data_IF_513341613576
#
_entry.id   IF_513341613576
#
_cell.length_a   1.000
_cell.length_b   1.000
_cell.length_c   1.000
_cell.angle_alpha   90.00
_cell.angle_beta   90.00
_cell.angle_gamma   90.00
#
_symmetry.space_group_name_H-M   'P 1'
#
loop_
_entity.id
_entity.type
_entity.pdbx_description
1 polymer ?
#
# COMPACT_ATOMS: atom_id res chain seq x y z
N UNK A 1 -146.72 190.36 -48.78
CA UNK A 1 -147.86 191.55 -48.22
C UNK A 1 -147.30 192.73 -49.60
N UNK A 2 -148.34 194.04 -49.23
CA UNK A 2 -147.75 194.92 -49.98
C UNK A 2 -146.71 195.99 -49.03
N UNK A 3 -146.05 197.08 -50.01
CA UNK A 3 -144.54 197.90 -49.70
C UNK A 3 -143.99 198.07 -48.25
N UNK A 4 -144.67 197.68 -46.94
CA UNK A 4 -144.17 198.73 -45.89
C UNK A 4 -143.55 197.67 -45.27
N UNK A 5 -143.98 196.14 -46.16
CA UNK A 5 -142.88 195.44 -45.73
C UNK A 5 -141.40 195.46 -45.48
N UNK A 6 -141.14 196.05 -46.80
CA UNK A 6 -139.89 196.45 -46.85
C UNK A 6 -138.66 197.13 -46.70
N UNK A 7 -138.94 198.08 -46.12
CA UNK A 7 -138.28 199.09 -45.39
C UNK A 7 -137.83 198.97 -43.71
N UNK A 8 -138.66 197.96 -42.79
CA UNK A 8 -138.44 197.32 -41.70
C UNK A 8 -137.91 196.00 -41.74
N UNK A 9 -138.02 195.37 -42.94
CA UNK A 9 -137.37 194.32 -43.10
C UNK A 9 -136.17 194.76 -43.59
N UNK A 10 -135.36 195.96 -44.14
CA UNK A 10 -134.40 196.20 -44.69
C UNK A 10 -133.29 196.91 -43.06
N UNK A 11 -133.99 197.11 -41.84
CA UNK A 11 -133.62 197.51 -40.74
C UNK A 11 -133.40 196.42 -39.98
N UNK A 12 -133.91 195.47 -40.12
CA UNK A 12 -134.41 194.46 -39.45
C UNK A 12 -133.13 193.01 -40.21
N UNK A 13 -132.82 193.42 -41.50
CA UNK A 13 -131.20 192.72 -42.13
C UNK A 13 -130.12 193.35 -41.73
N UNK A 14 -130.12 195.05 -41.61
CA UNK A 14 -128.70 195.79 -41.27
C UNK A 14 -128.59 195.46 -39.41
N UNK A 15 -129.46 195.45 -38.73
CA UNK A 15 -129.55 195.14 -37.65
C UNK A 15 -128.96 193.73 -36.77
N UNK A 16 -128.96 192.55 -38.12
CA UNK A 16 -129.02 191.43 -38.04
C UNK A 16 -127.32 191.54 -38.57
N UNK A 17 -126.73 192.05 -39.20
CA UNK A 17 -125.82 192.20 -40.22
C UNK A 17 -124.17 192.79 -39.30
N UNK A 18 -125.14 193.59 -38.31
CA UNK A 18 -124.10 194.15 -37.21
C UNK A 18 -123.99 193.32 -35.87
N UNK A 19 -125.11 192.30 -35.76
CA UNK A 19 -125.30 191.19 -34.69
C UNK A 19 -124.11 190.10 -35.32
N UNK A 20 -123.96 189.76 -36.27
CA UNK A 20 -123.15 188.84 -37.18
C UNK A 20 -122.67 188.83 -36.70
N UNK A 21 -121.53 190.25 -37.31
CA UNK A 21 -120.06 190.53 -37.13
C UNK A 21 -119.56 190.73 -35.87
N UNK A 22 -120.38 190.88 -34.94
CA UNK A 22 -120.18 190.84 -33.30
C UNK A 22 -120.17 189.52 -32.46
N UNK A 23 -120.97 188.67 -32.98
CA UNK A 23 -120.86 187.63 -33.00
C UNK A 23 -120.05 186.45 -33.60
N UNK A 24 -119.43 187.13 -35.21
CA UNK A 24 -118.38 186.42 -35.41
C UNK A 24 -117.25 186.52 -35.01
N UNK A 25 -116.69 187.99 -34.76
CA UNK A 25 -115.23 188.15 -33.82
C UNK A 25 -115.33 187.17 -32.80
N UNK A 26 -116.57 187.08 -31.51
CA UNK A 26 -116.44 186.97 -30.73
C UNK A 26 -116.28 184.97 -30.67
N UNK A 27 -117.03 185.20 -31.89
CA UNK A 27 -116.40 183.02 -32.40
C UNK A 27 -114.96 182.94 -32.68
N UNK A 28 -114.55 183.95 -33.04
CA UNK A 28 -113.06 183.91 -33.67
C UNK A 28 -112.00 183.82 -32.27
N UNK A 29 -112.46 184.60 -31.06
CA UNK A 29 -111.72 184.75 -29.48
C UNK A 29 -111.89 183.32 -29.33
N UNK A 30 -113.32 183.15 -29.08
CA UNK A 30 -113.45 181.60 -28.57
C UNK A 30 -112.99 180.50 -29.29
N UNK A 31 -112.63 180.50 -30.50
CA UNK A 31 -111.88 179.61 -31.44
C UNK A 31 -110.42 179.32 -30.81
N UNK A 32 -109.76 180.56 -30.80
CA UNK A 32 -108.37 180.64 -30.87
C UNK A 32 -107.96 179.85 -29.84
N UNK A 33 -108.56 180.12 -28.49
CA UNK A 33 -108.81 179.52 -27.07
C UNK A 33 -108.86 178.44 -27.15
N UNK A 34 -110.16 177.75 -27.98
CA UNK A 34 -110.40 176.22 -28.02
C UNK A 34 -109.00 176.01 -28.56
N UNK A 35 -108.52 176.30 -29.69
CA UNK A 35 -107.62 175.65 -30.11
C UNK A 35 -106.26 175.89 -29.48
N UNK A 36 -105.98 176.70 -28.50
CA UNK A 36 -104.58 176.84 -27.43
C UNK A 36 -105.24 175.48 -26.64
N UNK A 37 -106.46 174.91 -25.90
CA UNK A 37 -106.48 173.94 -25.03
C UNK A 37 -106.72 172.92 -25.62
N UNK A 38 -107.07 172.63 -26.78
CA UNK A 38 -107.00 171.06 -27.35
C UNK A 38 -105.59 170.96 -27.90
N UNK A 39 -104.64 171.74 -28.19
CA UNK A 39 -103.49 171.35 -28.16
C UNK A 39 -102.78 170.80 -27.24
N UNK A 40 -102.65 171.59 -26.04
CA UNK A 40 -102.26 170.90 -24.60
C UNK A 40 -102.99 170.14 -24.27
N UNK A 41 -104.33 169.92 -24.19
CA UNK A 41 -104.87 168.56 -24.31
C UNK A 41 -104.53 167.34 -25.17
N UNK A 42 -104.39 167.61 -26.24
CA UNK A 42 -103.39 166.84 -27.52
C UNK A 42 -101.98 166.55 -27.23
N UNK A 43 -100.98 167.05 -26.63
CA UNK A 43 -100.03 167.29 -26.68
C UNK A 43 -99.07 166.19 -25.38
N UNK A 44 -99.68 166.86 -23.66
CA UNK A 44 -99.44 166.77 -22.54
C UNK A 44 -99.54 165.38 -22.08
N UNK A 45 -100.58 164.21 -23.24
CA UNK A 45 -100.82 163.04 -23.15
C UNK A 45 -99.44 162.12 -23.60
N UNK A 46 -98.76 162.98 -24.60
CA UNK A 46 -97.86 162.24 -25.27
C UNK A 46 -96.34 162.27 -24.78
N UNK A 47 -95.90 163.51 -23.84
CA UNK A 47 -95.20 163.54 -23.23
C UNK A 47 -95.11 162.96 -22.32
N UNK A 48 -95.67 162.28 -21.28
CA UNK A 48 -96.18 161.44 -20.64
C UNK A 48 -95.88 160.03 -20.96
N UNK A 49 -96.81 159.62 -22.01
CA UNK A 49 -96.33 158.36 -22.80
C UNK A 49 -94.55 158.39 -22.66
N UNK A 50 -94.11 159.65 -22.89
CA UNK A 50 -92.63 159.08 -23.43
C UNK A 50 -91.78 158.76 -22.25
N UNK A 51 -91.59 159.81 -21.05
CA UNK A 51 -91.73 159.34 -19.36
C UNK A 51 -91.83 157.86 -19.15
N UNK A 52 -93.11 157.60 -19.24
CA UNK A 52 -93.38 156.16 -18.97
C UNK A 52 -92.67 154.91 -20.30
N UNK A 53 -92.71 155.65 -21.24
CA UNK A 53 -91.83 154.50 -21.70
C UNK A 53 -90.26 154.45 -21.74
N UNK A 54 -89.82 155.74 -20.79
CA UNK A 54 -88.32 155.75 -21.11
C UNK A 54 -87.98 154.69 -19.42
N UNK A 55 -88.82 155.19 -18.70
CA UNK A 55 -88.86 154.31 -17.60
C UNK A 55 -89.01 152.66 -17.16
N UNK A 56 -90.13 152.00 -18.28
CA UNK A 56 -90.24 151.16 -18.83
C UNK A 56 -88.91 150.30 -19.52
N UNK A 57 -87.95 151.06 -20.84
CA UNK A 57 -86.79 150.41 -20.77
C UNK A 57 -85.64 150.29 -19.69
N UNK A 58 -85.60 150.70 -18.91
CA UNK A 58 -84.73 150.93 -17.76
C UNK A 58 -85.14 149.48 -16.82
N UNK A 59 -86.48 148.87 -16.57
CA UNK A 59 -86.60 147.83 -16.21
C UNK A 59 -85.99 146.77 -16.74
N UNK A 60 -85.89 146.96 -18.29
CA UNK A 60 -85.08 146.01 -19.22
C UNK A 60 -83.99 145.87 -19.45
N UNK A 61 -82.81 146.29 -18.72
CA UNK A 61 -81.47 146.41 -18.27
C UNK A 61 -80.82 145.09 -18.65
N UNK A 62 -81.62 143.95 -17.93
CA UNK A 62 -80.84 142.61 -17.42
C UNK A 62 -81.51 141.68 -17.92
N UNK A 63 -82.17 141.87 -19.16
CA UNK A 63 -82.71 140.81 -20.15
C UNK A 63 -81.73 140.45 -20.60
N UNK A 64 -81.34 138.97 -20.65
CA UNK A 64 -80.46 137.65 -21.43
C UNK A 64 -80.91 137.44 -23.14
N UNK A 65 -80.43 137.89 -23.65
CA UNK A 65 -81.21 137.62 -24.53
C UNK A 65 -80.44 136.18 -24.97
N UNK A 66 -81.92 135.33 -24.98
CA UNK A 66 -81.49 133.67 -25.62
C UNK A 66 -81.09 133.22 -26.89
N UNK A 67 -80.20 132.76 -27.40
CA UNK A 67 -80.38 132.33 -28.55
C UNK A 67 -81.42 131.75 -29.14
N UNK A 68 -81.72 132.03 -30.56
CA UNK A 68 -83.29 131.27 -31.19
C UNK A 68 -83.28 129.75 -30.96
N UNK A 69 -82.53 128.73 -30.54
CA UNK A 69 -82.52 127.43 -30.31
C UNK A 69 -82.17 127.12 -28.98
N UNK A 70 -82.33 127.83 -27.81
CA UNK A 70 -82.60 128.08 -26.72
C UNK A 70 -83.17 127.11 -26.12
N UNK A 71 -84.40 126.91 -26.94
CA UNK A 71 -85.75 126.10 -26.70
C UNK A 71 -85.31 124.62 -27.00
N UNK A 72 -85.09 124.67 -28.30
CA UNK A 72 -84.44 122.90 -28.53
C UNK A 72 -83.42 122.43 -28.25
N UNK A 73 -82.44 123.07 -27.22
CA UNK A 73 -81.43 122.62 -26.81
C UNK A 73 -82.18 121.71 -24.90
N UNK A 74 -82.53 123.07 -24.95
CA UNK A 74 -83.16 123.16 -23.87
C UNK A 74 -83.88 121.07 -23.42
N UNK A 75 -85.18 121.56 -24.46
CA UNK A 75 -85.58 120.07 -24.96
C UNK A 75 -85.17 119.07 -24.87
N UNK A 76 -83.81 119.07 -25.67
CA UNK A 76 -83.24 117.74 -26.29
C UNK A 76 -82.20 117.54 -24.14
N UNK A 77 -81.62 117.99 -24.20
CA UNK A 77 -81.12 118.09 -22.81
C UNK A 77 -81.94 117.41 -22.08
N UNK A 78 -82.85 117.96 -21.83
CA UNK A 78 -83.87 117.52 -20.44
C UNK A 78 -84.71 115.99 -20.92
N UNK A 79 -84.32 115.68 -22.32
CA UNK A 79 -84.98 114.38 -22.76
C UNK A 79 -83.90 113.70 -22.70
N UNK A 80 -82.57 114.01 -22.78
CA UNK A 80 -81.08 113.05 -22.30
C UNK A 80 -81.44 112.91 -20.89
N UNK A 81 -81.62 113.79 -20.13
CA UNK A 81 -81.65 113.57 -18.16
C UNK A 81 -82.44 112.88 -18.27
N UNK A 82 -83.79 113.51 -18.90
CA UNK A 82 -84.89 112.10 -18.23
C UNK A 82 -85.14 110.68 -18.79
N UNK A 83 -83.98 110.46 -20.06
CA UNK A 83 -83.85 108.88 -20.28
C UNK A 83 -82.38 108.53 -19.38
N UNK A 84 -81.64 109.41 -19.00
CA UNK A 84 -80.54 108.65 -18.24
C UNK A 84 -81.00 108.52 -17.33
N UNK A 85 -81.68 109.42 -16.29
CA UNK A 85 -82.27 109.20 -14.86
C UNK A 85 -83.20 107.83 -14.92
N UNK A 86 -83.78 107.42 -15.98
CA UNK A 86 -84.65 106.41 -16.15
C UNK A 86 -84.04 105.24 -16.30
N UNK A 87 -83.04 105.32 -17.17
CA UNK A 87 -81.61 104.30 -17.32
C UNK A 87 -81.26 104.05 -15.93
N UNK A 88 -80.92 104.99 -15.28
CA UNK A 88 -80.63 104.56 -13.91
C UNK A 88 -81.33 104.18 -12.90
N UNK A 89 -82.47 104.46 -12.97
CA UNK A 89 -83.48 103.90 -12.22
C UNK A 89 -83.52 102.55 -12.07
N UNK A 90 -83.66 101.77 -13.59
CA UNK A 90 -84.30 100.73 -14.11
C UNK A 90 -82.64 99.85 -13.42
N UNK A 91 -81.48 100.24 -13.96
CA UNK A 91 -80.63 99.84 -13.62
C UNK A 91 -80.22 99.37 -11.82
N UNK A 92 -80.56 100.25 -11.33
CA UNK A 92 -80.71 99.99 -9.68
C UNK A 92 -81.50 98.83 -9.57
N UNK A 93 -82.68 99.23 -10.22
CA UNK A 93 -83.93 98.12 -10.28
C UNK A 93 -83.30 96.38 -10.55
N UNK A 94 -82.88 96.43 -11.28
CA UNK A 94 -81.94 95.00 -12.20
C UNK A 94 -80.52 94.29 -11.32
N UNK A 95 -79.97 95.69 -10.87
CA UNK A 95 -78.86 95.47 -9.61
C UNK A 95 -79.74 94.69 -8.35
N UNK A 96 -80.77 95.39 -7.87
CA UNK A 96 -81.44 94.53 -6.91
C UNK A 96 -82.20 93.66 -7.02
N UNK A 97 -83.27 93.35 -8.29
CA UNK A 97 -83.29 92.13 -8.54
C UNK A 97 -82.46 91.08 -8.93
N UNK A 98 -81.16 91.04 -9.18
CA UNK A 98 -80.06 90.53 -9.45
C UNK A 98 -79.22 90.59 -7.94
N UNK A 99 -79.21 91.27 -6.95
CA UNK A 99 -78.63 90.75 -5.71
C UNK A 99 -79.44 89.83 -4.92
N UNK A 100 -81.24 90.20 -5.19
CA UNK A 100 -82.60 89.04 -4.76
C UNK A 100 -82.29 87.71 -4.99
N UNK A 101 -81.84 87.32 -6.57
CA UNK A 101 -81.65 86.25 -7.07
C UNK A 101 -80.14 85.92 -6.83
N UNK A 102 -78.97 86.31 -6.20
CA UNK A 102 -77.87 85.91 -5.44
C UNK A 102 -78.04 85.43 -4.23
N UNK A 103 -79.00 86.20 -3.46
CA UNK A 103 -78.90 85.94 -2.39
C UNK A 103 -80.16 84.73 -2.00
N UNK A 104 -80.94 84.89 -3.08
CA UNK A 104 -81.54 83.57 -3.13
C UNK A 104 -81.15 82.21 -3.72
N UNK A 105 -79.84 82.43 -4.10
CA UNK A 105 -78.92 81.04 -3.93
C UNK A 105 -78.90 80.57 -3.09
N UNK A 106 -79.45 79.47 -2.63
CA UNK A 106 -79.13 78.91 -1.37
C UNK A 106 -78.29 77.43 -1.58
N UNK A 107 -77.26 77.95 -1.89
CA UNK A 107 -75.92 76.49 -2.20
C UNK A 107 -75.80 75.65 -0.93
N UNK A 108 -76.88 74.45 -1.23
CA UNK A 108 -76.64 73.36 -0.04
C UNK A 108 -74.98 72.85 0.41
N UNK A 109 -74.54 73.65 1.32
CA UNK A 109 -73.32 73.24 1.95
C UNK A 109 -72.96 71.85 2.05
N UNK A 110 -74.07 70.96 2.80
CA UNK A 110 -74.08 69.59 2.83
C UNK A 110 -74.05 68.93 1.36
N UNK A 111 -73.97 69.38 0.16
CA UNK A 111 -73.77 68.38 -1.21
C UNK A 111 -72.34 68.42 -1.32
N UNK A 112 -72.07 70.44 -0.86
CA UNK A 112 -70.45 70.41 -1.02
C UNK A 112 -69.58 69.76 0.07
N UNK A 113 -70.03 69.18 0.71
CA UNK A 113 -69.44 68.68 2.17
C UNK A 113 -69.13 66.96 1.40
N UNK A 114 -70.34 66.53 0.91
CA UNK A 114 -70.36 65.42 0.17
C UNK A 114 -69.85 65.07 -1.14
N UNK A 115 -69.35 66.09 -1.77
CA UNK A 115 -68.44 65.70 -3.10
C UNK A 115 -67.62 64.58 -3.13
N UNK A 116 -66.45 64.38 -2.01
CA UNK A 116 -65.79 63.09 -2.15
C UNK A 116 -66.33 61.74 -2.31
N UNK A 117 -67.98 61.87 -1.69
CA UNK A 117 -68.21 61.03 -1.29
C UNK A 117 -69.40 60.54 -2.37
N UNK A 118 -69.90 61.56 -3.13
CA UNK A 118 -70.77 61.72 -4.71
C UNK A 118 -69.79 61.11 -5.46
N UNK A 119 -68.58 61.42 -5.89
CA UNK A 119 -67.39 61.51 -6.35
C UNK A 119 -67.18 59.74 -6.32
N UNK A 120 -67.08 59.26 -5.46
CA UNK A 120 -66.70 57.65 -5.10
C UNK A 120 -67.41 56.87 -5.09
N UNK A 121 -69.35 57.79 -4.80
CA UNK A 121 -70.32 56.76 -5.12
C UNK A 121 -70.36 56.43 -6.96
N UNK A 122 -70.05 57.60 -7.68
CA UNK A 122 -70.01 57.75 -9.14
C UNK A 122 -69.25 56.84 -9.65
N UNK A 123 -67.61 57.02 -8.89
CA UNK A 123 -66.56 56.19 -9.55
C UNK A 123 -66.69 54.22 -8.89
N UNK A 124 -67.63 53.90 -7.75
CA UNK A 124 -68.17 52.59 -7.53
C UNK A 124 -69.34 52.30 -8.67
N UNK A 125 -69.83 53.32 -9.06
CA UNK A 125 -70.98 52.91 -10.20
C UNK A 125 -70.28 52.96 -11.25
N UNK A 126 -69.32 53.51 -12.05
CA UNK A 126 -68.44 53.05 -12.87
C UNK A 126 -67.97 51.80 -12.77
N UNK A 127 -67.20 51.26 -11.85
CA UNK A 127 -66.64 50.10 -11.64
C UNK A 127 -67.61 48.73 -11.81
N UNK A 128 -68.94 48.85 -10.74
CA UNK A 128 -69.94 48.39 -10.78
C UNK A 128 -70.48 47.79 -12.01
N UNK A 129 -70.81 48.87 -13.02
CA UNK A 129 -70.97 48.72 -14.40
C UNK A 129 -70.21 47.95 -15.12
N UNK A 130 -68.82 48.62 -14.93
CA UNK A 130 -67.87 47.67 -16.00
C UNK A 130 -67.78 46.23 -15.45
N UNK A 131 -68.02 45.67 -13.92
CA UNK A 131 -68.16 44.24 -13.93
C UNK A 131 -69.55 43.79 -14.11
N UNK A 132 -70.12 44.42 -14.09
CA UNK A 132 -71.57 44.09 -14.85
C UNK A 132 -71.82 44.00 -16.87
N UNK A 133 -70.87 44.85 -17.27
CA UNK A 133 -70.70 44.25 -18.58
C UNK A 133 -69.70 42.91 -19.07
N UNK A 134 -68.76 43.07 -18.00
CA UNK A 134 -67.71 41.82 -17.90
C UNK A 134 -68.44 40.90 -17.34
N UNK A 135 -69.08 40.45 -16.53
CA UNK A 135 -69.92 39.70 -15.77
C UNK A 135 -70.14 38.62 -16.97
N UNK A 136 -71.01 38.54 -18.07
CA UNK A 136 -71.37 37.92 -18.84
C UNK A 136 -70.35 36.68 -19.29
N UNK A 137 -68.97 37.80 -20.18
CA UNK A 137 -67.88 37.22 -20.70
C UNK A 137 -67.36 36.42 -19.54
N UNK A 138 -66.87 36.48 -18.02
CA UNK A 138 -66.25 35.93 -17.23
C UNK A 138 -67.53 34.99 -16.71
N UNK A 139 -68.63 34.77 -16.76
CA UNK A 139 -69.25 33.41 -16.35
C UNK A 139 -68.90 32.57 -17.84
N UNK A 140 -69.25 33.08 -19.23
CA UNK A 140 -68.96 32.23 -20.31
C UNK A 140 -67.55 31.97 -20.54
N UNK A 141 -66.57 32.03 -20.08
CA UNK A 141 -65.19 31.63 -19.68
C UNK A 141 -64.84 30.84 -18.32
N UNK A 142 -65.43 30.69 -17.39
CA UNK A 142 -65.87 29.54 -16.21
C UNK A 142 -66.71 28.67 -16.51
N UNK A 143 -67.80 28.49 -17.54
CA UNK A 143 -68.79 27.29 -18.09
C UNK A 143 -68.01 27.25 -18.97
N UNK A 144 -67.25 27.50 -19.81
CA UNK A 144 -66.28 26.86 -20.96
C UNK A 144 -65.01 25.92 -20.32
N UNK A 145 -64.64 26.58 -19.23
CA UNK A 145 -63.33 25.55 -18.47
C UNK A 145 -63.86 24.89 -17.61
N UNK A 146 -64.84 24.97 -17.44
CA UNK A 146 -65.55 24.13 -16.45
C UNK A 146 -66.12 22.73 -16.85
N UNK A 147 -66.74 23.05 -18.66
CA UNK A 147 -66.95 22.25 -19.38
C UNK A 147 -66.43 21.69 -19.87
N UNK A 148 -64.67 22.19 -20.62
CA UNK A 148 -63.53 21.53 -20.33
C UNK A 148 -63.02 20.58 -19.91
N UNK A 149 -62.78 20.93 -18.23
CA UNK A 149 -62.67 20.24 -17.24
C UNK A 149 -63.68 19.09 -16.86
N UNK A 150 -65.02 19.27 -17.25
CA UNK A 150 -65.98 18.14 -16.73
C UNK A 150 -65.71 17.19 -18.07
N UNK A 151 -65.27 17.21 -19.32
CA UNK A 151 -65.08 16.58 -20.53
C UNK A 151 -63.86 15.46 -20.37
N UNK A 152 -62.87 16.29 -19.99
CA UNK A 152 -61.62 15.65 -19.84
C UNK A 152 -61.03 14.59 -18.90
N UNK A 153 -62.52 15.29 -17.59
CA UNK A 153 -62.60 14.24 -16.60
C UNK A 153 -63.23 12.93 -16.86
N UNK A 154 -64.24 13.49 -17.92
CA UNK A 154 -65.72 12.27 -18.57
C UNK A 154 -64.55 11.22 -18.82
N UNK A 155 -63.44 11.75 -19.94
CA UNK A 155 -62.52 10.83 -20.87
C UNK A 155 -62.14 9.87 -20.08
N UNK A 156 -61.28 10.51 -18.87
CA UNK A 156 -60.76 9.24 -18.10
C UNK A 156 -61.66 8.65 -16.77
N UNK A 157 -62.97 9.12 -16.20
CA UNK A 157 -63.46 8.54 -15.52
C UNK A 157 -64.96 9.11 -15.69
N UNK A 158 -65.25 8.01 -16.79
CA UNK A 158 -66.84 8.36 -17.51
C UNK A 158 -68.04 8.20 -16.70
N UNK A 159 -68.03 7.62 -15.17
CA UNK A 159 -68.51 7.10 -14.32
C UNK A 159 -68.77 8.28 -12.85
N UNK A 160 -67.48 9.33 -12.65
CA UNK A 160 -67.91 10.14 -12.39
C UNK A 160 -68.45 11.67 -12.90
N UNK A 161 -68.45 12.44 -11.40
CA UNK A 161 -68.79 13.96 -11.92
C UNK A 161 -67.60 14.40 -11.39
N UNK A 162 -67.34 16.18 -11.79
CA UNK A 162 -66.25 17.48 -11.20
C UNK A 162 -66.18 17.15 -10.17
N UNK A 163 -67.32 16.70 -9.26
CA UNK A 163 -67.67 17.34 -7.80
C UNK A 163 -66.84 15.97 -6.77
N UNK A 164 -67.12 14.90 -7.35
CA UNK A 164 -66.46 14.03 -7.13
C UNK A 164 -64.67 13.79 -6.79
N UNK A 165 -64.71 14.39 -7.35
CA UNK A 165 -62.58 14.35 -7.25
C UNK A 165 -62.29 14.55 -6.36
N UNK A 166 -62.70 15.73 -5.65
CA UNK A 166 -62.06 15.78 -4.00
C UNK A 166 -63.14 14.76 -3.07
N UNK A 167 -63.66 14.09 -3.18
CA UNK A 167 -64.53 13.06 -2.10
C UNK A 167 -63.79 11.62 -2.23
N UNK A 168 -63.78 11.15 -3.98
CA UNK A 168 -63.64 9.82 -4.37
C UNK A 168 -62.10 9.66 -4.50
N UNK A 169 -61.65 10.63 -5.06
CA UNK A 169 -59.91 10.57 -5.74
C UNK A 169 -58.81 11.35 -5.48
N UNK A 170 -59.62 12.07 -3.73
CA UNK A 170 -58.61 12.62 -3.51
C UNK A 170 -57.98 11.61 -2.15
N UNK A 171 -56.02 11.41 -3.22
CA UNK A 171 -55.06 10.63 -2.14
C UNK A 171 -54.76 11.79 -1.41
N UNK A 172 -54.56 11.02 0.10
CA UNK A 172 -53.89 11.70 0.92
C UNK A 172 -51.97 11.13 0.87
N UNK A 173 -51.57 12.35 1.28
CA UNK A 173 -50.42 12.31 1.20
C UNK A 173 -49.47 11.13 1.41
N UNK A 174 -49.81 10.48 2.73
CA UNK A 174 -49.55 9.55 3.02
C UNK A 174 -49.92 7.73 2.38
N UNK A 175 -51.21 7.75 1.76
CA UNK A 175 -51.39 7.00 0.89
C UNK A 175 -50.44 7.41 -0.80
N UNK A 176 -49.92 8.68 -1.30
CA UNK A 176 -49.53 9.11 -2.13
C UNK A 176 -48.19 8.40 -2.28
N UNK A 177 -47.40 8.45 -0.77
CA UNK A 177 -46.11 8.44 -0.47
C UNK A 177 -46.20 6.55 -0.80
N UNK A 178 -46.94 5.82 -0.20
CA UNK A 178 -46.71 4.59 -0.38
C UNK A 178 -46.96 4.24 -1.75
N UNK A 179 -47.94 4.64 -2.30
CA UNK A 179 -47.98 4.19 -4.06
C UNK A 179 -46.61 4.77 -4.67
N UNK A 180 -45.52 5.54 -4.34
CA UNK A 180 -44.70 5.70 -4.77
C UNK A 180 -43.40 4.68 -4.62
N UNK A 181 -43.46 4.64 -3.29
CA UNK A 181 -42.73 3.41 -2.68
C UNK A 181 -43.10 2.35 -3.09
N UNK A 182 -44.14 1.75 -3.59
CA UNK A 182 -44.76 0.66 -4.40
C UNK A 182 -44.38 0.33 -5.76
N UNK A 183 -44.53 1.46 -6.22
CA UNK A 183 -44.27 1.76 -7.57
C UNK A 183 -42.90 1.97 -8.44
N UNK A 184 -41.96 2.10 -7.02
CA UNK A 184 -40.36 1.76 -7.24
C UNK A 184 -40.06 0.79 -7.07
N UNK A 185 -41.14 -0.20 -5.74
CA UNK A 185 -40.82 -1.26 -5.46
C UNK A 185 -40.99 -2.91 -6.69
N UNK A 186 -42.39 -2.38 -7.36
CA UNK A 186 -42.72 -3.00 -8.18
C UNK A 186 -41.69 -3.55 -9.04
N UNK A 187 -41.07 -2.95 -10.11
CA UNK A 187 -40.33 -3.72 -11.24
C UNK A 187 -39.14 -4.17 -10.93
N UNK A 188 -38.34 -4.13 -9.53
CA UNK A 188 -37.91 -4.56 -8.92
C UNK A 188 -37.74 -6.28 -8.49
N UNK A 189 -39.13 -6.38 -8.14
CA UNK A 189 -39.79 -7.47 -7.68
C UNK A 189 -39.98 -8.18 -8.71
N UNK A 190 -40.63 -8.30 -9.81
CA UNK A 190 -40.93 -8.43 -11.02
C UNK A 190 -39.72 -8.84 -11.56
N UNK A 191 -38.68 -8.24 -11.77
CA UNK A 191 -37.47 -8.64 -12.23
C UNK A 191 -36.70 -9.72 -11.59
N UNK A 192 -37.06 -9.89 -10.31
CA UNK A 192 -36.25 -10.66 -9.28
C UNK A 192 -37.60 -12.29 -9.67
N UNK A 193 -38.45 -12.02 -9.64
CA UNK A 193 -39.23 -12.91 -10.33
C UNK A 193 -39.04 -13.37 -11.46
N UNK A 194 -38.73 -12.92 -12.46
CA UNK A 194 -38.50 -12.77 -13.90
C UNK A 194 -37.41 -14.11 -14.00
N UNK A 195 -36.61 -13.54 -12.51
CA UNK A 195 -35.05 -14.00 -12.92
C UNK A 195 -35.07 -15.59 -12.21
N UNK A 196 -36.03 -15.51 -11.49
CA UNK A 196 -36.03 -16.77 -10.58
C UNK A 196 -36.79 -17.52 -11.09
N UNK A 197 -37.90 -17.30 -11.95
CA UNK A 197 -38.26 -18.06 -13.53
C UNK A 197 -37.58 -19.05 -14.49
N UNK A 198 -36.98 -17.74 -14.91
CA UNK A 198 -35.66 -18.50 -15.82
C UNK A 198 -34.67 -19.02 -15.18
N UNK A 199 -33.96 -19.04 -14.32
CA UNK A 199 -33.20 -19.85 -13.15
C UNK A 199 -34.09 -21.43 -13.49
N UNK A 200 -35.18 -21.48 -12.41
CA UNK A 200 -36.14 -22.18 -12.35
C UNK A 200 -35.90 -23.39 -13.94
N UNK A 201 -36.58 -22.43 -15.05
CA UNK A 201 -36.19 -22.92 -16.13
C UNK A 201 -35.06 -23.80 -16.92
N UNK A 202 -33.85 -22.58 -16.51
CA UNK A 202 -32.55 -23.27 -16.42
C UNK A 202 -32.48 -24.62 -15.53
N UNK A 203 -33.04 -24.65 -14.83
CA UNK A 203 -32.32 -25.79 -13.78
C UNK A 203 -33.39 -27.23 -13.82
N UNK A 204 -34.58 -27.00 -14.67
CA UNK A 204 -35.58 -27.88 -14.75
C UNK A 204 -34.75 -28.36 -16.24
N UNK A 205 -34.66 -27.49 -16.98
CA UNK A 205 -33.66 -28.49 -18.47
C UNK A 205 -32.39 -29.23 -18.25
N UNK A 206 -31.72 -28.47 -17.10
CA UNK A 206 -30.77 -29.32 -16.51
C UNK A 206 -31.07 -30.76 -15.83
N UNK A 207 -31.89 -30.76 -15.20
CA UNK A 207 -32.21 -31.61 -14.34
C UNK A 207 -33.33 -32.56 -15.51
N UNK A 208 -33.62 -32.61 -16.78
CA UNK A 208 -34.23 -33.39 -17.18
C UNK A 208 -33.05 -34.10 -18.35
N UNK A 209 -32.10 -33.17 -18.64
CA UNK A 209 -31.09 -33.20 -19.57
C UNK A 209 -29.98 -34.30 -18.47
N UNK A 210 -30.01 -34.57 -17.33
CA UNK A 210 -29.01 -35.00 -15.79
C UNK A 210 -30.39 -36.45 -16.30
N UNK A 211 -31.37 -36.41 -16.06
CA UNK A 211 -32.43 -37.77 -16.20
C UNK A 211 -32.43 -38.72 -17.09
N UNK A 212 -31.95 -37.76 -18.47
CA UNK A 212 -32.04 -38.37 -19.43
C UNK A 212 -30.44 -38.82 -19.69
N UNK A 213 -29.76 -38.08 -18.90
CA UNK A 213 -28.12 -39.10 -18.88
C UNK A 213 -28.01 -40.07 -17.98
N UNK A 214 -29.13 -40.03 -17.00
CA UNK A 214 -29.14 -41.04 -16.01
C UNK A 214 -29.54 -42.09 -16.59
N UNK A 215 -30.92 -42.27 -17.61
CA UNK A 215 -31.92 -43.04 -18.01
C UNK A 215 -30.86 -43.63 -18.95
N UNK A 216 -29.62 -43.24 -19.85
CA UNK A 216 -28.79 -43.43 -20.97
C UNK A 216 -27.69 -44.41 -20.57
N UNK A 217 -27.25 -43.89 -18.95
CA UNK A 217 -26.86 -44.81 -18.29
C UNK A 217 -27.53 -46.17 -17.74
N UNK A 218 -26.70 -47.76 -18.33
CA UNK A 218 -27.05 -48.80 -17.92
C UNK A 218 -26.90 -48.49 -16.61
N UNK A 219 -28.25 -49.32 -15.87
CA UNK A 219 -28.36 -49.42 -14.61
C UNK A 219 -26.86 -50.38 -14.14
N UNK A 220 -26.91 -49.40 -12.99
CA UNK A 220 -25.34 -50.24 -12.47
C UNK A 220 -25.41 -51.34 -11.87
N UNK A 221 -24.25 -52.22 -12.22
CA UNK A 221 -24.53 -53.61 -12.48
C UNK A 221 -24.20 -53.94 -11.11
N UNK A 222 -24.97 -55.31 -10.09
CA UNK A 222 -24.58 -55.46 -8.95
C UNK A 222 -22.91 -55.31 -8.60
N UNK A 223 -22.65 -54.71 -7.70
CA UNK A 223 -21.07 -53.76 -7.40
C UNK A 223 -20.94 -55.05 -6.61
N UNK A 224 -21.89 -55.57 -5.47
CA UNK A 224 -20.99 -56.65 -4.60
C UNK A 224 -20.15 -57.75 -5.27
N UNK A 225 -19.86 -57.91 -6.08
CA UNK A 225 -18.63 -58.49 -6.69
C UNK A 225 -17.76 -57.65 -6.97
N UNK A 226 -17.45 -56.69 -7.47
CA UNK A 226 -16.46 -55.99 -7.92
C UNK A 226 -16.09 -55.50 -5.99
N UNK A 227 -17.09 -55.26 -5.15
CA UNK A 227 -16.42 -54.94 -3.72
C UNK A 227 -15.53 -56.25 -3.12
N UNK A 228 -16.40 -57.35 -3.57
CA UNK A 228 -15.58 -58.15 -2.90
C UNK A 228 -14.10 -58.06 -3.63
N UNK A 229 -14.14 -58.40 -4.85
CA UNK A 229 -12.56 -58.19 -5.68
C UNK A 229 -11.67 -57.26 -5.04
N UNK A 230 -12.46 -55.92 -5.12
CA UNK A 230 -11.63 -54.69 -4.58
C UNK A 230 -11.11 -54.31 -3.25
N UNK A 231 -11.74 -55.79 -2.57
CA UNK A 231 -11.45 -55.67 -1.01
C UNK A 231 -10.53 -56.81 -0.99
N UNK A 232 -10.18 -57.58 -2.00
CA UNK A 232 -9.53 -58.84 -2.07
C UNK A 232 -8.20 -58.28 -2.34
N UNK A 233 -8.35 -57.31 -3.60
CA UNK A 233 -7.44 -56.22 -4.17
C UNK A 233 -6.31 -56.03 -3.11
N UNK A 234 -7.15 -55.11 -2.54
CA UNK A 234 -6.85 -54.10 -1.07
C UNK A 234 -6.19 -54.59 0.00
N UNK A 235 -6.67 -56.25 0.33
CA UNK A 235 -5.54 -57.16 0.84
C UNK A 235 -4.56 -57.35 0.67
N UNK A 236 -4.55 -57.25 -0.85
CA UNK A 236 -2.99 -57.49 -1.06
C UNK A 236 -2.76 -56.09 -1.65
N UNK A 237 -3.06 -54.95 -0.96
CA UNK A 237 -2.51 -53.56 -0.51
C UNK A 237 -1.45 -53.18 -0.10
N UNK A 238 -1.16 -54.80 0.93
CA UNK A 238 -0.26 -54.52 2.08
C UNK A 238 1.26 -54.65 1.21
N UNK A 239 1.45 -55.06 0.00
CA UNK A 239 3.00 -54.95 -0.88
C UNK A 239 3.29 -53.99 -0.46
N UNK A 240 3.13 -52.65 -0.37
CA UNK A 240 3.88 -51.66 0.26
C UNK A 240 4.66 -51.84 1.05
N UNK A 241 3.55 -52.48 2.71
CA UNK A 241 4.16 -52.47 3.53
C UNK A 241 5.11 -54.16 3.98
N UNK A 242 4.85 -55.20 3.03
CA UNK A 242 5.58 -56.43 2.96
C UNK A 242 7.23 -55.57 2.33
N UNK A 243 6.79 -54.61 1.46
CA UNK A 243 8.13 -54.49 0.45
C UNK A 243 9.06 -53.66 1.18
N UNK A 244 8.23 -52.65 2.16
CA UNK A 244 9.07 -51.93 2.97
C UNK A 244 10.12 -52.80 4.45
N UNK A 245 9.42 -53.81 4.72
CA UNK A 245 9.64 -54.74 5.84
C UNK A 245 10.68 -55.81 4.67
N UNK A 246 10.76 -56.08 3.73
CA UNK A 246 11.97 -56.74 3.36
C UNK A 246 12.84 -55.72 2.90
N UNK A 247 12.31 -54.68 2.82
CA UNK A 247 13.74 -53.89 2.12
C UNK A 247 14.39 -53.34 3.68
N UNK A 248 13.49 -53.43 4.78
CA UNK A 248 14.72 -52.93 6.11
C UNK A 248 15.33 -54.26 6.54
N UNK A 249 14.72 -55.91 5.98
CA UNK A 249 15.92 -56.74 6.32
C UNK A 249 16.96 -57.27 5.28
N UNK A 250 16.51 -56.85 3.90
CA UNK A 250 18.01 -56.94 2.91
C UNK A 250 19.12 -55.85 2.96
N UNK A 251 18.53 -54.79 3.70
CA UNK A 251 19.38 -53.49 4.08
C UNK A 251 20.71 -53.68 4.61
N UNK A 252 20.62 -54.39 6.02
CA UNK A 252 21.45 -54.87 6.99
C UNK A 252 22.23 -55.69 6.93
N UNK A 253 21.18 -56.91 5.91
CA UNK A 253 21.85 -58.07 5.39
C UNK A 253 23.12 -57.98 4.32
N UNK A 254 22.79 -56.88 3.19
CA UNK A 254 23.61 -56.95 1.91
C UNK A 254 24.49 -55.76 2.77
N UNK A 255 24.63 -54.72 4.24
CA UNK A 255 25.49 -54.13 4.53
C UNK A 255 26.43 -54.80 4.99
N UNK A 256 25.97 -56.15 5.96
CA UNK A 256 27.12 -57.16 6.77
C UNK A 256 27.89 -57.84 5.58
N UNK A 257 27.26 -58.08 4.59
CA UNK A 257 27.81 -59.19 3.68
C UNK A 257 29.03 -58.29 3.08
N UNK A 258 29.00 -57.33 2.47
CA UNK A 258 29.54 -56.19 2.00
C UNK A 258 30.79 -56.04 2.82
N UNK A 259 30.49 -55.35 3.92
CA UNK A 259 31.87 -55.67 5.07
C UNK A 259 31.97 -57.22 5.26
N UNK A 260 31.49 -58.01 5.35
CA UNK A 260 32.17 -59.27 4.88
C UNK A 260 32.96 -59.54 3.95
N UNK A 261 32.56 -59.08 2.62
CA UNK A 261 33.45 -59.51 1.05
C UNK A 261 34.92 -58.16 1.80
N UNK A 262 34.98 -56.98 2.28
CA UNK A 262 36.42 -56.35 1.97
C UNK A 262 36.87 -56.72 3.55
N UNK A 263 36.19 -57.76 4.21
CA UNK A 263 37.26 -57.93 5.11
C UNK A 263 38.75 -59.20 4.79
N UNK A 264 37.38 -59.91 3.61
CA UNK A 264 38.39 -60.87 3.00
C UNK A 264 39.15 -60.44 1.66
N UNK A 265 39.07 -59.13 1.43
CA UNK A 265 39.63 -58.42 0.53
C UNK A 265 39.19 -58.88 -1.04
N UNK A 266 37.54 -59.21 -1.06
CA UNK A 266 37.36 -59.21 -2.31
C UNK A 266 36.37 -58.45 -2.97
N UNK A 267 36.37 -57.75 -3.86
CA UNK A 267 36.11 -56.51 -4.61
C UNK A 267 34.64 -56.74 -6.07
N UNK A 268 34.49 -58.02 -6.28
CA UNK A 268 33.93 -58.28 -7.51
C UNK A 268 32.22 -58.40 -6.76
N UNK A 269 31.81 -58.55 -5.73
CA UNK A 269 29.90 -58.56 -5.61
C UNK A 269 30.28 -60.23 -5.30
N UNK A 270 28.89 -60.31 -4.62
CA UNK A 270 28.46 -61.80 -4.16
C UNK A 270 28.45 -62.84 -5.23
N UNK A 271 27.75 -62.52 -6.29
CA UNK A 271 27.45 -63.64 -7.57
C UNK A 271 28.56 -64.00 -7.80
N UNK A 272 29.53 -63.06 -7.97
CA UNK A 272 31.05 -63.54 -8.88
C UNK A 272 31.46 -64.77 -7.21
N UNK A 273 31.46 -64.27 -6.57
CA UNK A 273 32.44 -65.07 -5.44
C UNK A 273 31.43 -66.72 -5.23
N UNK A 274 30.07 -66.66 -5.58
CA UNK A 274 29.41 -67.97 -5.91
C UNK A 274 30.16 -68.79 -7.01
N UNK A 275 30.33 -68.16 -8.02
CA UNK A 275 30.70 -68.44 -8.85
C UNK A 275 32.14 -68.93 -8.95
N UNK A 276 33.18 -68.39 -8.15
CA UNK A 276 34.37 -69.15 -7.96
C UNK A 276 35.07 -69.84 -6.98
N UNK A 277 35.81 -71.01 -7.69
CA UNK A 277 36.24 -71.93 -7.37
C UNK A 277 37.26 -71.70 -6.29
N UNK A 278 36.98 -71.19 -5.27
CA UNK A 278 37.58 -72.10 -3.83
C UNK A 278 38.28 -72.55 -3.55
N UNK A 279 39.52 -72.54 -3.12
CA UNK A 279 40.30 -74.10 -2.62
C UNK A 279 39.24 -75.08 -2.11
N UNK A 280 39.06 -76.00 -1.86
CA UNK A 280 38.97 -77.03 -1.42
C UNK A 280 38.94 -77.27 -0.15
N UNK A 281 38.32 -77.19 0.87
CA UNK A 281 38.44 -77.47 2.50
C UNK A 281 39.63 -78.38 2.92
N UNK A 282 39.53 -79.54 2.29
CA UNK A 282 40.80 -80.43 2.23
C UNK A 282 42.20 -79.97 2.27
N UNK A 283 42.35 -78.49 1.11
CA UNK A 283 43.39 -78.48 1.17
C UNK A 283 43.94 -76.95 1.91
N UNK A 284 42.47 -75.94 2.45
CA UNK A 284 42.42 -75.44 3.61
C UNK A 284 42.97 -76.01 4.92
N UNK A 285 42.41 -76.88 5.58
CA UNK A 285 43.30 -77.99 6.60
C UNK A 285 44.59 -78.73 6.34
N UNK A 286 45.17 -78.64 5.18
CA UNK A 286 46.17 -79.60 4.79
C UNK A 286 47.15 -78.03 4.87
N UNK A 287 47.20 -76.94 4.51
CA UNK A 287 48.04 -75.78 5.12
C UNK A 287 48.30 -75.27 6.49
N UNK A 288 46.22 -75.01 7.32
CA UNK A 288 46.82 -75.02 8.49
C UNK A 288 47.43 -75.82 9.48
N UNK A 289 47.41 -77.00 9.42
CA UNK A 289 48.12 -78.31 9.92
C UNK A 289 49.57 -77.84 9.65
N UNK A 290 50.35 -77.88 8.51
CA UNK A 290 51.29 -77.52 7.95
C UNK A 290 52.20 -76.24 8.86
N UNK A 291 51.92 -74.99 8.03
CA UNK A 291 52.26 -74.07 8.96
C UNK A 291 51.86 -74.17 10.49
N UNK A 292 50.85 -74.48 10.83
CA UNK A 292 51.48 -74.80 13.07
C UNK A 292 52.17 -75.51 13.40
N UNK A 293 52.14 -77.15 12.01
CA UNK A 293 53.38 -77.70 12.56
C UNK A 293 54.59 -76.84 12.54
N UNK A 294 55.28 -76.46 11.22
CA UNK A 294 56.03 -75.58 11.31
C UNK A 294 56.40 -74.47 11.91
N UNK A 295 55.36 -73.87 12.37
CA UNK A 295 55.91 -72.48 14.07
C UNK A 295 55.92 -73.60 14.91
N UNK A 296 55.60 -74.37 15.79
CA UNK A 296 55.69 -75.44 16.44
C UNK A 296 57.07 -75.84 16.53
N UNK A 297 57.43 -76.04 15.25
CA UNK A 297 58.70 -76.60 14.97
C UNK A 297 59.69 -75.48 15.51
N UNK A 298 59.34 -74.09 14.84
CA UNK A 298 59.98 -72.63 15.04
C UNK A 298 60.59 -72.25 16.26
N UNK A 299 59.53 -72.81 16.95
CA UNK A 299 59.18 -72.55 18.74
C UNK A 299 60.34 -73.21 18.96
N UNK A 300 59.99 -74.73 19.19
CA UNK A 300 61.15 -75.33 19.26
C UNK A 300 62.37 -75.41 19.54
N UNK A 301 63.13 -74.85 18.31
CA UNK A 301 64.20 -74.57 17.82
C UNK A 301 64.79 -73.43 18.69
N UNK A 302 63.87 -72.28 18.56
CA UNK A 302 63.95 -70.86 19.11
C UNK A 302 64.53 -71.50 20.89
N UNK A 303 63.65 -72.17 20.87
CA UNK A 303 63.63 -72.83 22.79
C UNK A 303 64.95 -73.07 23.32
N UNK A 304 65.62 -73.92 22.02
CA UNK A 304 66.23 -74.95 21.97
C UNK A 304 67.83 -74.38 21.62
N UNK A 305 67.64 -73.59 21.21
CA UNK A 305 69.04 -72.09 20.79
C UNK A 305 68.67 -71.33 21.77
N UNK A 306 68.08 -71.02 23.03
CA UNK A 306 68.08 -69.72 23.89
C UNK A 306 69.06 -70.86 25.20
N UNK A 307 68.38 -72.15 25.24
CA UNK A 307 68.99 -73.43 26.30
C UNK A 307 70.46 -73.50 26.10
N UNK A 308 70.97 -73.68 24.95
CA UNK A 308 72.55 -74.12 23.51
C UNK A 308 72.93 -72.43 24.43
N UNK A 309 72.50 -71.62 23.84
CA UNK A 309 73.29 -70.58 24.26
C UNK A 309 73.03 -69.71 25.36
N UNK A 310 72.63 -70.22 26.98
CA UNK A 310 72.70 -70.21 28.09
C UNK A 310 73.68 -71.29 28.66
N UNK A 311 73.34 -72.18 28.04
CA UNK A 311 74.53 -73.11 28.27
C UNK A 311 76.19 -72.82 28.07
N UNK A 312 75.89 -72.48 26.83
CA UNK A 312 77.49 -72.07 26.03
C UNK A 312 77.80 -70.92 27.04
N UNK A 313 77.11 -69.68 27.48
CA UNK A 313 77.64 -68.78 28.25
C UNK A 313 77.64 -69.35 29.41
N UNK A 314 77.03 -70.11 30.50
CA UNK A 314 77.25 -70.25 32.08
C UNK A 314 78.79 -71.59 31.92
N UNK A 315 78.72 -71.93 30.19
CA UNK A 315 80.48 -72.70 30.78
C UNK A 315 81.39 -71.74 30.05
N UNK A 316 81.25 -70.29 29.37
CA UNK A 316 82.34 -69.56 29.31
C UNK A 316 82.61 -68.76 30.62
N UNK A 317 81.08 -68.26 31.38
CA UNK A 317 81.80 -67.85 32.77
C UNK A 317 82.31 -69.12 33.66
N UNK A 318 81.85 -70.21 33.73
CA UNK A 318 82.58 -71.28 34.66
C UNK A 318 83.87 -71.57 34.20
N UNK A 319 84.44 -71.37 33.20
CA UNK A 319 85.67 -71.43 32.25
C UNK A 319 86.27 -69.85 32.70
N UNK A 320 85.99 -68.87 32.88
CA UNK A 320 85.95 -67.68 33.03
C UNK A 320 86.86 -67.64 34.36
N UNK A 321 85.79 -67.90 35.86
CA UNK A 321 86.17 -68.26 36.97
C UNK A 321 86.86 -68.83 37.47
N UNK A 322 87.06 -70.36 36.31
CA UNK A 322 88.33 -70.96 36.86
C UNK A 322 89.58 -70.67 36.40
N UNK A 323 89.59 -69.60 35.68
CA UNK A 323 90.76 -68.97 35.23
C UNK A 323 91.17 -67.68 35.98
N UNK A 324 90.11 -67.03 36.84
CA UNK A 324 90.78 -65.57 37.82
C UNK A 324 91.81 -66.07 38.57
N UNK A 325 92.16 -67.26 38.99
CA UNK A 325 93.33 -67.89 39.76
C UNK A 325 94.75 -67.97 38.91
N UNK A 326 95.18 -67.43 38.25
CA UNK A 326 95.95 -67.96 36.90
C UNK A 326 95.37 -68.85 35.62
N UNK A 327 96.01 -69.12 34.75
CA UNK A 327 95.71 -69.89 33.42
C UNK A 327 96.31 -71.42 34.43
N UNK A 328 94.89 -72.22 33.84
CA UNK A 328 94.30 -73.77 33.83
C UNK A 328 95.82 -74.33 33.06
N UNK A 329 96.33 -75.11 33.80
CA UNK A 329 97.26 -76.02 32.57
C UNK A 329 96.41 -77.29 32.71
N UNK A 330 96.48 -77.07 30.77
CA UNK A 330 95.62 -78.03 30.07
C UNK A 330 97.08 -79.10 29.76
N UNK A 331 96.15 -80.63 29.64
CA UNK A 331 97.64 -81.75 29.15
C UNK A 331 98.18 -81.45 27.46
N UNK A 332 97.24 -80.48 26.63
CA UNK A 332 97.79 -80.26 25.74
C UNK A 332 98.99 -78.89 25.59
N UNK A 333 99.16 -78.44 26.59
CA UNK A 333 100.16 -77.53 27.26
C UNK A 333 101.67 -78.17 27.76
N UNK A 334 100.93 -79.13 28.35
CA UNK A 334 102.02 -80.19 29.02
C UNK A 334 102.67 -80.68 27.96
N UNK A 335 101.93 -81.68 27.02
CA UNK A 335 102.06 -82.23 25.69
C UNK A 335 103.33 -81.40 25.02
N UNK A 336 102.61 -80.19 24.44
CA UNK A 336 103.81 -78.74 24.24
C UNK A 336 104.69 -78.62 24.95
N UNK A 337 104.82 -79.01 25.98
CA UNK A 337 105.98 -78.29 27.06
C UNK A 337 107.28 -79.31 27.17
N UNK A 338 106.68 -80.73 27.34
CA UNK A 338 107.60 -81.88 26.79
C UNK A 338 108.62 -81.88 25.93
N UNK A 339 107.48 -81.51 24.77
CA UNK A 339 108.09 -81.41 23.30
C UNK A 339 108.79 -80.22 23.30
N UNK A 340 108.99 -79.40 23.89
CA UNK A 340 109.81 -78.42 23.89
C UNK A 340 111.30 -78.97 24.45
N UNK A 341 110.79 -79.30 25.85
CA UNK A 341 112.23 -79.96 26.54
C UNK A 341 112.83 -81.01 25.70
N UNK A 342 112.19 -81.77 24.82
CA UNK A 342 112.60 -82.86 24.53
C UNK A 342 113.60 -82.29 23.17
N UNK A 343 113.34 -81.01 22.24
CA UNK A 343 113.89 -80.56 21.52
C UNK A 343 115.24 -79.71 22.00
N UNK A 344 115.16 -79.80 23.00
CA UNK A 344 116.48 -79.01 23.79
C UNK A 344 117.13 -79.77 24.65
N UNK A 345 116.75 -80.98 24.97
CA UNK A 345 117.48 -82.06 24.93
C UNK A 345 117.93 -83.02 23.88
N UNK A 346 117.63 -83.25 22.65
CA UNK A 346 118.46 -83.22 21.57
C UNK A 346 119.34 -82.09 21.19
N UNK A 347 119.18 -80.61 21.45
CA UNK A 347 120.27 -80.09 20.72
C UNK A 347 121.92 -80.38 21.97
N UNK A 348 121.37 -80.26 22.96
CA UNK A 348 122.49 -80.28 23.63
C UNK A 348 122.99 -81.83 23.53
N UNK A 349 122.37 -83.08 23.26
CA UNK A 349 122.90 -84.12 23.41
C UNK A 349 123.57 -84.47 21.71
N UNK A 350 123.46 -83.43 20.79
CA UNK A 350 124.08 -83.58 19.11
C UNK A 350 125.30 -82.10 19.49
N UNK A 351 125.34 -81.46 20.64
CA UNK A 351 126.20 -80.84 20.88
C UNK A 351 127.60 -81.60 21.75
N UNK A 352 127.40 -82.09 22.52
CA UNK A 352 127.90 -82.87 23.60
C UNK A 352 128.44 -84.43 23.04
N UNK A 353 127.55 -84.58 21.85
CA UNK A 353 128.68 -85.92 21.10
C UNK A 353 129.85 -85.72 19.64
N UNK A 354 129.77 -84.15 20.03
CA UNK A 354 130.51 -83.78 19.12
C UNK A 354 132.31 -84.30 19.64
N UNK A 355 132.47 -83.71 20.94
CA UNK A 355 133.32 -84.24 21.67
C UNK A 355 133.08 -85.81 22.55
N UNK A 356 133.84 -86.54 22.23
CA UNK A 356 133.78 -87.47 22.91
C UNK A 356 132.87 -88.89 22.80
N UNK A 357 133.98 -89.93 21.59
CA UNK A 357 133.01 -91.53 21.45
C UNK A 357 133.40 -91.73 22.86
N UNK A 358 131.86 -92.21 23.34
CA UNK A 358 131.86 -93.34 24.49
C UNK A 358 130.88 -93.85 23.94
N UNK A 359 130.73 -95.20 23.76
CA UNK A 359 130.27 -96.35 22.75
C UNK A 359 130.14 -96.54 24.58
N UNK A 360 129.22 -96.74 24.99
CA UNK A 360 128.44 -97.95 26.30
C UNK A 360 127.86 -98.89 25.99
N UNK A 361 128.07 -99.93 25.85
CA UNK A 361 127.51 -101.70 26.54
C UNK A 361 128.47 -102.18 24.89
N UNK A 362 129.66 -102.80 25.22
CA UNK A 362 129.89 -104.14 25.22
C UNK A 362 130.27 -104.40 26.75
N UNK A 363 129.66 -105.71 26.62
CA UNK A 363 130.42 -106.32 27.97
C UNK A 363 131.11 -106.46 29.30
N UNK A 364 130.29 -106.52 30.37
CA UNK A 364 130.78 -106.86 31.73
C UNK A 364 133.11 -107.34 31.79
N UNK A 365 133.46 -106.95 32.65
CA UNK A 365 133.30 -106.10 34.05
C UNK A 365 134.43 -105.41 34.60
N UNK A 366 134.84 -105.65 35.48
CA UNK A 366 134.39 -104.55 37.28
C UNK A 366 135.22 -103.26 37.71
N UNK A 367 135.79 -103.11 38.87
CA UNK A 367 135.18 -102.50 39.20
C UNK A 367 136.16 -100.60 40.06
N UNK A 368 135.34 -99.86 40.09
CA UNK A 368 135.76 -98.72 41.31
C UNK A 368 136.61 -97.66 40.12
N UNK A 369 136.96 -96.20 40.66
CA UNK A 369 136.16 -95.29 40.65
C UNK A 369 136.69 -93.89 40.82
N UNK A 370 136.00 -92.75 40.58
CA UNK A 370 136.66 -91.03 40.49
C UNK A 370 136.82 -90.20 39.51
N UNK A 371 136.52 -88.90 40.22
CA UNK A 371 137.05 -87.84 39.62
C UNK A 371 136.86 -86.93 38.82
N UNK A 372 136.19 -85.83 39.37
CA UNK A 372 135.83 -84.59 38.99
C UNK A 372 136.97 -83.96 38.27
N UNK A 373 136.58 -83.42 36.89
CA UNK A 373 137.12 -82.42 36.15
C UNK A 373 136.21 -81.24 35.41
N UNK A 374 136.08 -80.37 35.94
CA UNK A 374 136.07 -78.81 35.57
C UNK A 374 136.87 -78.05 34.24
N UNK A 375 136.16 -78.75 32.97
CA UNK A 375 136.17 -78.03 31.90
C UNK A 375 136.15 -76.83 31.85
N UNK A 376 136.07 -75.49 31.79
CA UNK A 376 135.66 -74.31 31.25
C UNK A 376 134.95 -74.37 29.68
N UNK A 377 133.35 -74.81 29.86
CA UNK A 377 132.40 -74.77 28.85
C UNK A 377 132.38 -73.20 27.88
N UNK A 378 131.95 -73.02 26.48
CA UNK A 378 131.39 -71.57 25.67
C UNK A 378 130.60 -71.10 26.63
N UNK A 379 130.54 -69.75 26.16
CA UNK A 379 128.62 -69.21 26.87
C UNK A 379 127.72 -69.78 26.13
N UNK A 380 128.38 -70.64 25.18
CA UNK A 380 126.88 -71.03 24.19
C UNK A 380 126.34 -72.05 24.63
N UNK A 381 127.73 -73.03 25.05
CA UNK A 381 127.05 -74.54 25.84
C UNK A 381 126.19 -74.06 27.20
N UNK A 382 126.54 -73.55 27.99
CA UNK A 382 125.88 -72.74 29.34
C UNK A 382 124.39 -72.13 29.00
N UNK A 383 124.19 -71.47 27.47
CA UNK A 383 123.11 -70.90 27.21
C UNK A 383 121.97 -72.35 27.07
N UNK A 384 122.61 -73.07 26.37
CA UNK A 384 121.74 -74.07 25.79
C UNK A 384 121.54 -75.17 26.83
N UNK A 385 122.24 -75.35 28.28
CA UNK A 385 122.14 -75.91 29.25
C UNK A 385 121.02 -75.49 30.33
N UNK A 386 120.83 -73.90 30.12
CA UNK A 386 120.25 -73.06 30.58
C UNK A 386 118.59 -72.92 29.98
N UNK A 387 118.36 -73.08 29.00
CA UNK A 387 117.18 -73.23 27.84
C UNK A 387 116.59 -75.01 28.53
N UNK A 388 117.44 -75.87 28.01
CA UNK A 388 116.79 -76.79 28.69
C UNK A 388 116.90 -77.05 29.98
N UNK A 389 117.12 -76.74 31.07
CA UNK A 389 117.01 -76.64 32.33
C UNK A 389 115.40 -75.32 32.87
N UNK A 390 115.43 -74.47 31.77
CA UNK A 390 114.25 -73.74 32.01
C UNK A 390 113.49 -74.67 31.49
N UNK A 391 112.98 -75.32 30.26
CA UNK A 391 112.13 -76.21 29.75
C UNK A 391 111.91 -77.40 30.47
N UNK A 392 113.04 -77.95 31.11
CA UNK A 392 112.62 -78.97 31.84
C UNK A 392 111.96 -78.69 33.19
N UNK A 393 112.32 -77.34 33.99
CA UNK A 393 111.42 -77.08 35.04
C UNK A 393 110.31 -76.78 34.63
N UNK A 394 109.85 -75.73 33.67
CA UNK A 394 108.35 -75.68 33.30
C UNK A 394 107.68 -76.76 32.74
N UNK A 395 108.23 -77.72 32.08
CA UNK A 395 107.55 -79.01 31.83
C UNK A 395 106.97 -79.81 33.16
N UNK A 396 107.94 -79.44 33.87
CA UNK A 396 107.90 -80.50 35.47
C UNK A 396 106.89 -79.21 36.41
N UNK A 397 107.00 -77.87 36.42
CA UNK A 397 105.91 -77.17 36.96
C UNK A 397 104.49 -77.30 36.50
N UNK A 398 104.61 -77.53 35.14
CA UNK A 398 103.01 -77.91 34.64
C UNK A 398 102.82 -79.02 34.66
N UNK A 399 103.65 -80.18 35.01
CA UNK A 399 103.16 -81.47 35.38
C UNK A 399 102.44 -81.67 36.46
N UNK A 400 103.37 -80.83 37.46
CA UNK A 400 103.04 -80.95 38.93
C UNK A 400 102.01 -79.95 39.14
N UNK A 401 101.81 -78.88 38.81
CA UNK A 401 100.57 -77.96 38.83
C UNK A 401 99.14 -78.89 38.29
N UNK A 402 99.28 -79.44 37.17
CA UNK A 402 98.43 -80.54 36.42
C UNK A 402 98.14 -81.49 37.97
N UNK A 403 98.64 -82.17 38.49
CA UNK A 403 98.45 -82.71 39.65
C UNK A 403 97.67 -81.93 40.68
N UNK A 404 98.55 -81.09 40.82
CA UNK A 404 98.01 -80.01 42.24
C UNK A 404 96.58 -79.68 42.23
N UNK A 405 96.49 -79.54 40.81
CA UNK A 405 94.94 -78.38 40.78
C UNK A 405 93.89 -79.62 39.96
N UNK A 406 94.38 -80.75 39.49
CA UNK A 406 93.53 -81.98 39.03
C UNK A 406 92.26 -81.54 39.24
N UNK A 407 91.53 -81.56 39.85
CA UNK A 407 89.99 -81.40 40.21
C UNK A 407 89.77 -79.40 39.64
N UNK A 408 90.56 -78.93 39.33
CA UNK A 408 90.24 -77.48 38.63
C UNK A 408 90.51 -77.79 37.06
N UNK A 409 91.73 -79.12 36.81
CA UNK A 409 91.69 -79.15 35.34
C UNK A 409 90.77 -80.18 34.56
N UNK A 410 90.33 -81.01 35.75
CA UNK A 410 89.02 -81.65 34.99
C UNK A 410 87.86 -81.18 34.95
N UNK A 411 87.57 -80.17 35.86
CA UNK A 411 86.60 -79.46 35.39
C UNK A 411 86.47 -78.24 34.45
N UNK A 412 88.10 -77.75 34.28
CA UNK A 412 87.82 -76.89 32.96
C UNK A 412 87.70 -77.94 31.96
N UNK A 413 88.69 -78.93 31.67
CA UNK A 413 87.97 -79.66 30.46
C UNK A 413 86.89 -80.10 30.28
N UNK A 414 85.94 -80.26 31.38
CA UNK A 414 84.49 -80.92 31.15
C UNK A 414 83.98 -79.45 30.92
N UNK A 415 83.94 -78.02 31.01
CA UNK A 415 83.69 -76.79 30.43
C UNK A 415 83.77 -76.56 29.27
N UNK A 416 84.95 -77.27 28.89
CA UNK A 416 85.21 -76.71 27.21
C UNK A 416 85.16 -77.51 26.64
N UNK A 417 84.24 -78.63 26.93
CA UNK A 417 83.75 -79.84 26.31
C UNK A 417 81.82 -79.56 26.12
N UNK A 418 81.92 -79.00 27.03
CA UNK A 418 80.44 -78.35 26.99
C UNK A 418 80.06 -77.64 26.30
N UNK A 419 81.06 -76.64 26.54
CA UNK A 419 81.00 -74.95 25.61
C UNK A 419 81.15 -75.49 24.11
N UNK A 420 81.67 -76.71 23.42
CA UNK A 420 82.09 -76.86 22.01
C UNK A 420 80.61 -77.27 21.47
N UNK A 421 80.09 -78.47 22.74
CA UNK A 421 79.02 -79.17 22.59
C UNK A 421 77.86 -77.81 21.66
N UNK A 422 78.10 -77.04 23.07
CA UNK A 422 76.63 -75.75 22.66
C UNK A 422 76.79 -75.29 21.89
N UNK A 423 78.11 -74.95 21.28
CA UNK A 423 78.35 -74.13 19.93
C UNK A 423 77.80 -74.84 19.16
N UNK A 424 78.26 -76.34 18.63
CA UNK A 424 77.91 -77.15 17.65
C UNK A 424 76.02 -77.12 17.59
N UNK A 425 75.51 -77.32 18.58
CA UNK A 425 74.22 -77.61 18.92
C UNK A 425 73.71 -76.24 18.33
N UNK A 426 74.16 -74.74 18.70
CA UNK A 426 74.09 -73.64 17.88
C UNK A 426 74.13 -73.76 17.12
N UNK A 427 74.98 -74.10 15.93
CA UNK A 427 75.58 -74.12 14.44
C UNK A 427 74.32 -74.86 13.45
N UNK A 428 73.53 -75.95 14.60
CA UNK A 428 72.88 -77.31 13.78
C UNK A 428 71.65 -77.17 14.27
N UNK A 429 71.25 -75.86 15.17
CA UNK A 429 69.90 -75.49 15.17
C UNK A 429 69.47 -74.23 14.66
N UNK A 430 70.70 -73.31 14.19
CA UNK A 430 70.45 -71.68 13.22
C UNK A 430 70.12 -72.80 11.91
N UNK A 431 71.20 -73.42 11.14
CA UNK A 431 70.41 -74.18 10.28
C UNK A 431 68.94 -75.06 9.85
N UNK A 432 69.23 -75.86 10.87
CA UNK A 432 67.79 -76.32 11.09
C UNK A 432 65.83 -75.12 10.94
N UNK A 433 66.75 -73.79 12.09
CA UNK A 433 65.83 -72.56 11.50
C UNK A 433 66.01 -72.45 10.20
N UNK A 434 67.11 -72.12 9.91
CA UNK A 434 67.15 -71.37 8.08
C UNK A 434 66.21 -72.46 7.04
N UNK A 435 65.99 -73.77 7.59
CA UNK A 435 65.73 -74.75 6.07
C UNK A 435 64.17 -74.80 6.74
N UNK A 436 63.80 -74.76 8.26
CA UNK A 436 62.30 -73.93 8.26
C UNK A 436 61.89 -72.68 8.26
N UNK A 437 62.40 -72.05 8.16
CA UNK A 437 61.79 -70.25 7.35
C UNK A 437 61.98 -70.95 6.08
N UNK A 438 62.73 -71.06 5.11
CA UNK A 438 62.31 -71.45 3.88
C UNK A 438 61.53 -72.44 3.26
N UNK A 439 61.23 -73.36 4.29
CA UNK A 439 60.05 -73.99 3.92
C UNK A 439 58.54 -73.42 4.18
N UNK A 440 58.45 -72.60 5.31
CA UNK A 440 57.37 -71.82 5.48
C UNK A 440 57.56 -70.83 4.24
N UNK A 441 58.22 -70.11 3.71
CA UNK A 441 58.27 -68.95 2.61
C UNK A 441 57.81 -70.02 1.14
N UNK A 442 57.92 -71.20 1.01
CA UNK A 442 57.63 -72.05 0.00
C UNK A 442 56.14 -72.56 0.13
N UNK A 443 55.74 -72.86 1.29
CA UNK A 443 54.05 -73.06 1.78
C UNK A 443 53.32 -72.03 1.66
N UNK A 444 53.93 -71.00 1.92
CA UNK A 444 53.26 -69.21 2.07
C UNK A 444 53.08 -69.24 0.30
N UNK A 445 54.07 -69.41 -0.43
CA UNK A 445 53.80 -69.43 -2.01
C UNK A 445 52.73 -70.20 -2.44
N UNK A 446 52.92 -71.62 -2.33
CA UNK A 446 51.85 -72.87 -2.83
C UNK A 446 50.58 -72.52 -2.11
N UNK A 447 50.28 -71.61 -0.96
CA UNK A 447 49.43 -70.93 -0.02
C UNK A 447 48.68 -70.40 -0.79
N UNK A 448 49.85 -69.15 -1.24
CA UNK A 448 48.99 -67.98 -2.28
C UNK A 448 48.83 -68.49 -3.58
N UNK A 449 49.38 -69.29 -4.60
CA UNK A 449 48.97 -69.89 -5.79
C UNK A 449 47.45 -70.44 -5.81
N UNK A 450 47.20 -71.34 -4.86
CA UNK A 450 45.98 -71.93 -4.20
C UNK A 450 44.86 -70.86 -4.30
N UNK A 451 45.15 -69.36 -3.90
CA UNK A 451 43.93 -68.17 -4.10
C UNK A 451 44.26 -67.29 -5.41
N UNK A 452 45.04 -67.65 -6.03
CA UNK A 452 45.29 -67.16 -7.02
C UNK A 452 44.26 -66.77 -8.08
N UNK A 453 43.68 -67.66 -8.23
CA UNK A 453 42.46 -67.44 -9.12
C UNK A 453 41.00 -67.02 -9.00
N UNK A 454 41.70 -66.48 -7.41
CA UNK A 454 39.82 -66.23 -6.78
C UNK A 454 40.53 -64.46 -6.36
N UNK A 455 41.68 -63.99 -6.11
CA UNK A 455 42.12 -62.86 -6.61
C UNK A 455 42.47 -62.42 -5.23
N UNK A 456 41.58 -63.13 -3.74
CA UNK A 456 41.95 -63.00 -2.42
C UNK A 456 43.72 -63.33 -2.31
N UNK A 457 44.13 -62.63 -1.58
CA UNK A 457 45.46 -62.62 -0.44
C UNK A 457 44.92 -63.38 0.65
N UNK A 458 45.50 -64.65 0.70
CA UNK A 458 45.07 -65.61 2.42
C UNK A 458 45.86 -65.32 3.52
#
# INVERSE_FOLDING_TARGET
MPANEWTEQAEKLDNTKLQHTELTKQLQISRAEQHRLERIQRTRPLLQRRQELKTKLTEFDHVILLPNDAATKHAEVKLVLHTATAQEEQAIKDINVLQQQIDGINISQTLITHKTIIDNLLGRLGSHQKASQDLPGVRTEMRTVEADARNLFKEIYPQLELEDLTKKLSITNRQRDLVKKLATQAPTLQEKQRNVEQRLEELEEQLQQHKITLNELSTIPDLTKLQVILNQACKHGDLEEIQRQDEQEIKPLTKNLNLGLQQIGWNNGIEALEQTALPKMERIDYFERHFNELDNDLLRIKEHLLDARKKNEESTQKINELSWNGEVPTEEVLVKARKNRQKSWQKIKQENTKDSNLSLFSDLPPPYPFKDKLTTKSSTEIENFKIFEENMFYADDISDRLRRDAKRVAEYGLQLTTQTNAKREQEILTKKWHTVEARITQLQTEWEASWKATGIKP
#
